data_IF_950648973050
#
_entry.id   IF_950648973050
#
_cell.length_a   1.000
_cell.length_b   1.000
_cell.length_c   1.000
_cell.angle_alpha   90.00
_cell.angle_beta   90.00
_cell.angle_gamma   90.00
#
_symmetry.space_group_name_H-M   'P 1'
#
loop_
_entity.id
_entity.type
_entity.pdbx_description
1 polymer ?
#
# COMPACT_ATOMS: atom_id res chain seq x y z
N UNK A 1 8.31 14.77 20.23
CA UNK A 1 7.50 14.39 19.67
C UNK A 1 8.09 13.06 19.54
N UNK A 2 6.86 12.14 20.45
CA UNK A 2 7.18 10.42 20.23
C UNK A 2 7.52 10.09 19.08
N UNK A 3 7.93 9.48 18.68
CA UNK A 3 8.29 8.48 16.96
C UNK A 3 7.07 7.20 17.61
N UNK A 4 5.81 6.99 18.04
CA UNK A 4 5.06 6.34 17.56
C UNK A 4 5.05 4.83 16.53
N UNK A 5 5.54 3.92 16.69
CA UNK A 5 5.92 2.88 15.63
C UNK A 5 4.58 2.03 16.46
N UNK A 6 3.98 0.73 15.37
CA UNK A 6 3.43 0.09 15.45
C UNK A 6 3.16 -1.13 14.28
N UNK A 7 3.71 -2.50 15.15
CA UNK A 7 4.27 -3.31 14.50
C UNK A 7 3.00 -5.03 14.64
N UNK A 8 2.33 -5.10 13.73
CA UNK A 8 1.29 -6.14 14.32
C UNK A 8 1.24 -7.48 12.30
N UNK A 9 1.37 -8.69 13.12
CA UNK A 9 1.11 -9.33 12.78
C UNK A 9 -0.05 -9.85 11.39
N UNK A 10 -0.49 -9.95 10.20
CA UNK A 10 -1.53 -10.12 9.31
C UNK A 10 -2.08 -11.23 10.04
N UNK A 11 -3.74 -11.32 10.38
CA UNK A 11 -4.15 -12.86 10.91
C UNK A 11 -5.51 -12.80 10.18
N UNK A 12 -5.96 -11.34 10.17
CA UNK A 12 -7.41 -11.33 9.84
C UNK A 12 -7.41 -10.37 8.72
N UNK A 13 -8.35 -10.31 7.93
CA UNK A 13 -9.21 -9.36 6.61
C UNK A 13 -9.82 -8.06 7.99
N UNK A 14 -10.01 -6.74 7.72
CA UNK A 14 -10.04 -5.61 8.56
C UNK A 14 -9.38 -5.45 9.63
N UNK A 15 -9.02 -6.55 10.49
CA UNK A 15 -8.86 -6.90 11.98
C UNK A 15 -7.43 -6.04 12.35
N UNK A 16 -6.88 -6.63 11.36
CA UNK A 16 -5.00 -6.54 11.31
C UNK A 16 -4.77 -5.12 10.95
N UNK A 17 -5.02 -4.54 10.07
CA UNK A 17 -4.67 -3.19 9.79
C UNK A 17 -5.05 -2.12 10.58
N UNK A 18 -6.54 -2.02 10.93
CA UNK A 18 -7.01 -1.58 11.98
C UNK A 18 -6.10 -1.00 13.15
N UNK A 19 -5.45 -3.00 13.64
CA UNK A 19 -5.17 -2.46 14.94
C UNK A 19 -3.84 -1.97 14.68
N UNK A 20 -3.02 -1.86 13.95
CA UNK A 20 -1.98 -1.42 13.54
C UNK A 20 -2.07 0.18 13.47
N UNK A 21 -3.10 0.48 12.81
CA UNK A 21 -3.25 2.38 12.45
C UNK A 21 -3.51 2.67 13.74
N UNK A 22 -4.31 2.34 14.34
CA UNK A 22 -5.15 2.88 15.60
C UNK A 22 -4.00 2.40 17.16
N UNK A 23 -2.94 1.04 17.05
CA UNK A 23 -1.59 1.37 18.26
C UNK A 23 -0.76 2.58 17.22
N UNK A 24 -0.48 3.26 15.85
CA UNK A 24 0.21 4.37 15.86
C UNK A 24 -0.63 5.13 15.73
N UNK A 25 -1.64 5.30 15.77
CA UNK A 25 -2.51 6.43 16.08
C UNK A 25 -2.26 7.13 14.25
N UNK A 26 -2.53 6.56 13.53
CA UNK A 26 -1.70 6.93 12.25
C UNK A 26 -2.92 7.91 11.51
N UNK A 27 -4.29 7.54 11.66
CA UNK A 27 -5.39 8.66 10.86
C UNK A 27 -5.73 9.41 12.26
N UNK A 28 -5.06 9.77 13.23
CA UNK A 28 -6.05 10.95 14.09
C UNK A 28 -6.05 12.36 13.95
N UNK A 29 -4.72 12.93 13.13
CA UNK A 29 -5.05 13.93 12.91
C UNK A 29 -5.47 14.06 11.17
N UNK A 30 -5.71 13.36 10.63
CA UNK A 30 -7.02 13.35 9.56
C UNK A 30 -7.45 15.28 9.91
N UNK A 31 -7.84 15.48 8.31
CA UNK A 31 -8.60 16.95 8.67
C UNK A 31 -10.02 16.42 8.01
N UNK A 32 -11.19 16.54 8.63
CA UNK A 32 -12.93 16.33 8.40
C UNK A 32 -12.40 16.53 6.75
N UNK A 33 -13.25 15.42 5.59
CA UNK A 33 -13.27 15.98 4.07
C UNK A 33 -11.91 15.77 3.60
N UNK A 34 -10.98 15.31 3.80
CA UNK A 34 -9.47 15.19 3.63
C UNK A 34 -9.43 14.38 2.27
N UNK A 35 -8.75 15.17 1.28
CA UNK A 35 -8.42 14.43 -0.36
C UNK A 35 -7.32 13.20 0.27
N UNK A 36 -7.29 12.04 0.14
CA UNK A 36 -6.67 11.36 0.30
C UNK A 36 -6.10 10.51 -0.95
N UNK A 37 -4.46 10.81 -0.96
CA UNK A 37 -3.64 9.79 -2.05
C UNK A 37 -3.49 8.42 -0.94
N UNK A 38 -3.67 7.29 -1.44
CA UNK A 38 -2.92 6.21 -1.27
C UNK A 38 -1.81 6.20 -2.28
N UNK A 39 -0.64 5.38 -1.37
CA UNK A 39 0.07 5.19 -2.38
C UNK A 39 0.65 3.73 -1.87
N UNK A 40 -0.09 2.71 -2.40
CA UNK A 40 0.51 1.45 -2.53
C UNK A 40 1.95 1.40 -2.86
N UNK A 41 2.75 0.43 -2.83
CA UNK A 41 4.25 0.08 -3.35
C UNK A 41 4.26 -1.08 -3.56
N UNK A 42 4.45 -1.12 -5.44
CA UNK A 42 5.42 -1.64 -6.11
C UNK A 42 6.96 -1.08 -6.44
N UNK A 43 7.81 -2.37 -5.70
CA UNK A 43 9.41 -1.98 -5.44
C UNK A 43 9.95 -1.67 -6.94
N UNK A 44 9.27 -2.72 -7.66
CA UNK A 44 10.36 -3.11 -8.84
C UNK A 44 9.82 -4.48 -9.45
N UNK A 45 9.99 -4.08 -11.10
CA UNK A 45 9.27 -5.37 -12.05
C UNK A 45 9.85 -5.52 -12.50
N UNK A 46 11.10 -6.84 -13.02
CA UNK A 46 11.34 -7.43 -13.55
C UNK A 46 11.35 -8.96 -14.17
N UNK A 47 11.66 -9.56 -15.51
CA UNK A 47 11.65 -10.74 -16.03
C UNK A 47 12.38 -11.75 -15.41
N UNK A 48 13.81 -11.88 -14.60
CA UNK A 48 14.38 -12.80 -13.88
C UNK A 48 14.40 -13.17 -12.57
N UNK A 49 13.01 -13.04 -12.05
CA UNK A 49 12.87 -13.80 -10.87
C UNK A 49 11.00 -14.06 -10.40
N UNK A 50 10.94 -14.60 -9.90
CA UNK A 50 9.65 -14.65 -9.42
C UNK A 50 9.05 -14.04 -8.21
N UNK A 51 8.18 -12.93 -7.87
CA UNK A 51 8.08 -11.95 -7.41
C UNK A 51 8.08 -13.35 -5.58
N UNK A 52 8.47 -12.44 -4.44
CA UNK A 52 8.20 -13.16 -3.10
C UNK A 52 6.28 -12.64 -3.29
N UNK A 53 5.79 -13.75 -2.87
CA UNK A 53 4.24 -13.36 -2.56
C UNK A 53 3.59 -12.11 -2.04
N UNK A 54 4.96 -11.49 -0.84
CA UNK A 54 4.48 -10.77 0.05
C UNK A 54 5.87 -9.73 0.27
N UNK A 55 5.85 -8.33 0.79
CA UNK A 55 6.73 -7.47 0.31
C UNK A 55 6.91 -6.47 -0.68
N UNK A 56 6.86 -6.80 -1.80
CA UNK A 56 7.61 -6.46 -3.11
C UNK A 56 5.90 -5.73 -3.65
N UNK A 57 4.55 -6.30 -3.52
CA UNK A 57 3.64 -5.41 -4.02
C UNK A 57 2.74 -5.64 -2.69
N UNK A 58 2.20 -4.27 -2.76
CA UNK A 58 1.10 -4.00 -1.43
C UNK A 58 -0.32 -4.48 -2.20
N UNK A 59 -0.52 -5.69 -1.28
CA UNK A 59 -1.88 -6.19 -1.87
C UNK A 59 -3.23 -5.61 -1.34
N UNK A 60 -3.77 -5.83 -2.69
CA UNK A 60 -5.02 -4.75 -2.34
C UNK A 60 -5.90 -5.26 -1.78
N UNK A 61 -5.40 -6.46 -1.06
CA UNK A 61 -6.51 -7.19 0.60
C UNK A 61 -6.52 -5.57 1.75
N UNK A 62 -4.90 -5.35 1.76
CA UNK A 62 -4.57 -4.09 2.84
C UNK A 62 -4.86 -2.64 2.35
N UNK A 63 -4.70 -2.76 0.82
CA UNK A 63 -5.44 -1.15 0.63
C UNK A 63 -6.96 -1.14 0.75
N UNK A 64 -7.75 -2.47 0.77
CA UNK A 64 -9.22 -2.56 0.84
C UNK A 64 -9.49 -2.23 2.47
N UNK A 65 -8.25 -2.53 3.78
CA UNK A 65 -9.07 -2.36 4.78
C UNK A 65 -8.49 -1.13 5.05
N UNK A 66 -7.69 -0.14 4.57
CA UNK A 66 -7.42 1.34 4.43
C UNK A 66 -8.06 1.99 4.02
N UNK A 67 -8.79 1.70 2.59
CA UNK A 67 -10.12 2.63 2.00
C UNK A 67 -11.11 2.44 3.25
N UNK A 68 -11.35 1.50 3.85
CA UNK A 68 -12.71 0.69 4.65
C UNK A 68 -12.38 2.15 5.93
N UNK A 69 -11.30 1.77 6.55
CA UNK A 69 -10.85 2.83 7.61
C UNK A 69 -11.15 4.49 7.43
N UNK A 70 -10.72 4.64 6.39
CA UNK A 70 -10.78 5.99 5.50
C UNK A 70 -12.47 6.90 5.63
N UNK A 71 -12.95 5.49 5.03
CA UNK A 71 -14.54 5.66 4.70
C UNK A 71 -15.51 6.07 6.24
N UNK A 72 -15.17 4.84 7.11
CA UNK A 72 -15.41 4.95 8.35
C UNK A 72 -14.99 6.54 9.00
N UNK A 73 -14.25 7.48 8.69
CA UNK A 73 -13.98 8.61 8.98
C UNK A 73 -14.35 9.52 8.11
N UNK A 74 -15.91 9.19 7.30
CA UNK A 74 -16.17 10.20 6.40
C UNK A 74 -15.01 10.93 5.11
N UNK A 75 -14.03 10.12 5.15
CA UNK A 75 -13.15 10.37 3.98
C UNK A 75 -14.21 10.13 2.47
N UNK A 76 -14.13 10.81 1.39
CA UNK A 76 -14.97 10.39 0.50
C UNK A 76 -13.63 10.81 -0.41
N UNK A 77 -13.02 10.98 -1.07
CA UNK A 77 -12.18 11.79 -2.30
C UNK A 77 -10.80 10.88 -1.98
N UNK A 78 -10.73 9.66 -2.40
CA UNK A 78 -9.92 9.11 -1.90
C UNK A 78 -8.90 8.29 -3.86
N UNK A 79 -7.98 8.89 -4.24
CA UNK A 79 -7.21 8.63 -5.20
C UNK A 79 -6.33 7.93 -4.65
N UNK A 80 -5.92 6.37 -5.43
CA UNK A 80 -5.13 5.34 -5.45
C UNK A 80 -3.99 5.69 -6.38
N UNK A 81 -2.74 6.24 -6.25
CA UNK A 81 -1.64 6.41 -7.37
C UNK A 81 -0.71 4.87 -7.60
N UNK A 82 -1.16 3.63 -8.08
CA UNK A 82 0.05 2.71 -8.06
C UNK A 82 0.96 2.65 -9.41
N UNK A 83 2.10 2.49 -9.00
CA UNK A 83 3.22 2.18 -10.55
C UNK A 83 3.97 1.78 -10.14
N UNK A 84 5.05 1.50 -10.64
CA UNK A 84 6.42 1.23 -10.56
C UNK A 84 7.32 2.82 -11.11
N UNK A 85 8.42 2.59 -10.56
CA UNK A 85 9.16 3.96 -10.81
C UNK A 85 10.12 3.21 -12.02
N UNK A 86 9.57 3.88 -13.43
CA UNK A 86 10.06 3.86 -14.28
C UNK A 86 11.58 3.91 -14.92
N UNK A 87 12.56 3.78 -14.25
CA UNK A 87 14.08 4.51 -14.86
C UNK A 87 14.34 5.14 -15.85
N UNK A 88 14.06 6.14 -15.73
CA UNK A 88 13.65 7.17 -17.06
C UNK A 88 14.95 7.08 -17.56
N UNK A 89 15.11 6.39 -18.98
CA UNK A 89 15.92 5.94 -20.19
C UNK A 89 16.55 5.13 -20.41
N UNK A 90 16.01 3.63 -19.64
CA UNK A 90 16.15 2.25 -19.94
C UNK A 90 15.24 1.78 -20.58
N UNK A 91 14.72 1.41 -21.30
CA UNK A 91 13.43 0.38 -21.91
C UNK A 91 13.73 -1.00 -21.46
N UNK A 92 14.39 -1.67 -20.14
CA UNK A 92 15.22 -2.31 -19.39
C UNK A 92 13.63 -3.22 -18.88
N UNK A 93 12.84 -2.50 -18.07
CA UNK A 93 11.80 -2.98 -17.62
C UNK A 93 10.74 -3.10 -18.70
N UNK A 94 10.25 -3.73 -19.47
CA UNK A 94 9.04 -3.97 -20.10
C UNK A 94 8.59 -5.39 -20.14
N UNK A 95 9.54 -6.40 -20.16
CA UNK A 95 8.90 -7.60 -19.70
C UNK A 95 9.51 -8.25 -18.17
N UNK A 96 8.56 -9.29 -18.14
CA UNK A 96 8.04 -9.59 -16.61
C UNK A 96 8.30 -10.78 -17.04
N UNK A 97 7.86 -11.93 -15.87
CA UNK A 97 8.21 -13.53 -15.52
C UNK A 97 7.83 -14.21 -16.90
N UNK A 98 6.38 -13.79 -17.25
CA UNK A 98 5.55 -14.62 -18.42
C UNK A 98 6.47 -14.24 -19.15
N UNK A 99 7.27 -13.12 -19.79
CA UNK A 99 8.15 -13.07 -21.11
C UNK A 99 9.26 -13.33 -20.97
N UNK A 100 9.88 -14.29 -19.85
CA UNK A 100 10.86 -14.82 -19.71
C UNK A 100 10.77 -16.31 -20.36
N UNK A 101 11.16 -16.50 -21.86
CA UNK A 101 11.30 -17.28 -22.74
C UNK A 101 12.56 -17.35 -23.12
#
# INVERSE_FOLDING_TARGET
MSKLVSIVKYEKPFESVRKAVELAKGLDNLPPKAKVFIKPNIVYWNRHCTYPKWGVITTSRVIEDVIVLLKEKGIEDITIGEGITAVSGEKKDTENALDAW
#
